data_IF_472915871209
#
_entry.id   IF_472915871209
#
_cell.length_a   1.000
_cell.length_b   1.000
_cell.length_c   1.000
_cell.angle_alpha   90.00
_cell.angle_beta   90.00
_cell.angle_gamma   90.00
#
_symmetry.space_group_name_H-M   'P 1'
#
loop_
_entity.id
_entity.type
_entity.pdbx_description
1 polymer ?
#
# COMPACT_ATOMS: atom_id res chain seq x y z
N UNK A 1 12.35 -16.73 21.07
CA UNK A 1 10.99 -16.55 20.02
C UNK A 1 11.89 -16.11 18.87
N UNK A 2 11.68 -16.74 17.35
CA UNK A 2 12.12 -15.91 16.23
C UNK A 2 11.76 -14.79 16.31
N UNK A 3 12.60 -14.18 15.81
CA UNK A 3 12.18 -12.62 15.26
C UNK A 3 11.01 -13.09 13.54
N UNK A 4 9.77 -12.43 14.24
CA UNK A 4 8.85 -12.53 12.91
C UNK A 4 9.38 -11.51 12.08
N UNK A 5 9.10 -11.71 10.28
CA UNK A 5 9.72 -11.20 9.66
C UNK A 5 8.12 -10.38 9.17
N UNK A 6 7.96 -9.50 9.45
CA UNK A 6 7.04 -8.39 8.67
C UNK A 6 7.21 -7.44 8.13
N UNK A 7 6.25 -7.12 6.85
CA UNK A 7 6.52 -5.99 5.79
C UNK A 7 5.22 -5.33 5.75
N UNK A 8 5.41 -4.07 5.20
CA UNK A 8 4.68 -2.99 4.88
C UNK A 8 4.36 -2.70 3.73
N UNK A 9 3.04 -2.88 2.82
CA UNK A 9 2.61 -2.51 1.47
C UNK A 9 1.52 -0.99 1.40
N UNK A 10 1.95 0.04 1.23
CA UNK A 10 1.35 0.74 1.35
C UNK A 10 0.75 1.52 -0.05
N UNK A 11 -0.54 1.18 -0.43
CA UNK A 11 -1.28 1.43 -1.88
C UNK A 11 -2.13 2.48 -1.85
N UNK A 12 -2.28 3.53 -2.66
CA UNK A 12 -2.91 4.84 -2.53
C UNK A 12 -4.24 4.43 -2.95
N UNK A 13 -4.45 3.13 -3.49
CA UNK A 13 -6.37 3.01 -4.15
C UNK A 13 -6.26 0.89 -3.82
N UNK A 14 -7.58 0.39 -3.48
CA UNK A 14 -7.67 -0.64 -3.18
C UNK A 14 -7.40 -1.80 -3.98
N UNK A 15 -7.16 -1.72 -5.10
CA UNK A 15 -6.62 -2.21 -6.16
C UNK A 15 -4.97 -2.49 -6.41
N UNK A 16 -4.32 -1.39 -6.09
CA UNK A 16 -2.80 -1.29 -6.37
C UNK A 16 -1.86 -2.34 -5.90
N UNK A 17 -2.03 -2.99 -4.30
CA UNK A 17 -1.34 -3.53 -3.90
C UNK A 17 -1.52 -5.66 -4.77
N UNK A 18 -2.56 -5.34 -5.32
CA UNK A 18 -3.12 -6.40 -6.68
C UNK A 18 -2.01 -6.47 -7.55
N UNK A 19 -2.17 -5.36 -8.47
CA UNK A 19 -1.83 -5.44 -9.40
C UNK A 19 0.08 -4.84 -9.79
N UNK A 20 0.33 -4.58 -8.69
CA UNK A 20 1.72 -3.83 -8.66
C UNK A 20 2.43 -4.49 -7.71
N UNK A 21 2.27 -5.03 -6.34
CA UNK A 21 2.72 -5.65 -5.29
C UNK A 21 2.08 -7.34 -5.01
N UNK A 22 1.13 -8.08 -6.22
CA UNK A 22 0.88 -9.12 -5.75
C UNK A 22 1.46 -10.57 -6.08
N UNK A 23 2.47 -10.35 -6.52
CA UNK A 23 3.35 -11.07 -6.92
C UNK A 23 4.87 -11.42 -5.61
N UNK A 24 4.80 -10.14 -5.70
CA UNK A 24 5.66 -9.73 -4.60
C UNK A 24 5.14 -10.13 -2.99
N UNK A 25 4.06 -10.05 -2.63
CA UNK A 25 3.05 -10.34 -1.37
C UNK A 25 3.31 -11.79 -1.25
N UNK A 26 3.06 -12.64 -2.41
CA UNK A 26 2.70 -13.70 -2.40
C UNK A 26 3.64 -14.68 -1.90
N UNK A 27 4.89 -14.16 -3.23
CA UNK A 27 6.45 -14.80 -2.62
C UNK A 27 6.80 -14.70 -1.05
N UNK A 28 6.54 -13.35 -0.67
CA UNK A 28 6.97 -12.95 0.94
C UNK A 28 6.10 -13.60 1.91
N UNK A 29 4.78 -14.27 1.59
CA UNK A 29 3.67 -14.96 2.16
C UNK A 29 4.54 -16.35 2.32
N UNK A 30 4.73 -16.42 0.93
CA UNK A 30 5.34 -18.12 1.52
C UNK A 30 6.78 -18.17 1.67
N UNK A 31 7.41 -17.17 2.08
CA UNK A 31 8.82 -17.19 2.51
C UNK A 31 8.69 -16.96 3.82
N UNK A 32 7.76 -16.75 4.68
CA UNK A 32 6.99 -17.07 6.35
C UNK A 32 7.27 -15.27 7.00
N UNK A 33 6.82 -14.32 5.55
CA UNK A 33 6.48 -12.74 5.67
C UNK A 33 5.33 -12.93 6.78
N UNK A 34 4.98 -12.23 7.68
CA UNK A 34 4.03 -11.60 8.04
C UNK A 34 3.27 -10.37 7.04
N UNK A 35 2.75 -10.09 5.87
CA UNK A 35 2.70 -8.89 5.44
C UNK A 35 0.81 -8.27 5.62
N UNK A 36 1.51 -7.14 6.39
CA UNK A 36 0.70 -6.02 5.81
C UNK A 36 0.11 -4.87 4.97
N UNK A 37 -0.98 -4.93 4.49
CA UNK A 37 -1.26 -3.97 3.63
C UNK A 37 -2.31 -2.64 3.99
N UNK A 38 -1.82 -1.47 3.59
CA UNK A 38 -2.94 -0.36 3.92
C UNK A 38 -2.99 0.29 2.45
N UNK A 39 -4.43 0.20 2.25
CA UNK A 39 -5.08 0.90 0.86
C UNK A 39 -5.59 2.50 1.37
N UNK A 40 -4.85 3.46 1.09
CA UNK A 40 -5.32 4.60 1.63
C UNK A 40 -6.66 5.35 1.42
N UNK A 41 -7.28 4.80 0.31
CA UNK A 41 -8.75 4.76 -0.14
C UNK A 41 -8.91 3.90 -0.58
N UNK A 42 -10.36 4.25 -1.30
CA UNK A 42 -11.09 2.64 -1.89
C UNK A 42 -11.00 2.71 -3.27
N UNK A 43 -10.21 3.93 -4.09
CA UNK A 43 -10.42 4.20 -5.23
C UNK A 43 -11.58 4.49 -5.90
N UNK A 44 -12.50 4.97 -4.86
CA UNK A 44 -13.98 5.21 -5.41
C UNK A 44 -14.57 6.09 -6.17
N UNK A 45 -13.43 7.30 -6.42
CA UNK A 45 -13.63 8.79 -7.88
C UNK A 45 -12.80 7.96 -8.82
N UNK A 46 -11.87 7.84 -8.56
CA UNK A 46 -11.02 7.83 -9.85
C UNK A 46 -10.70 6.60 -11.03
N UNK A 47 -11.16 5.31 -9.50
CA UNK A 47 -11.00 3.99 -10.23
C UNK A 47 -11.86 3.23 -10.45
N UNK A 48 -13.36 3.25 -10.02
CA UNK A 48 -14.35 2.99 -9.90
C UNK A 48 -15.57 3.08 -10.94
N UNK A 49 -15.41 3.40 -12.30
CA UNK A 49 -15.75 4.35 -13.15
C UNK A 49 -17.03 2.90 -13.60
N UNK A 50 -16.88 1.91 -13.81
CA UNK A 50 -17.60 0.84 -13.93
C UNK A 50 -19.26 0.69 -13.01
N UNK A 51 -18.70 0.86 -11.63
CA UNK A 51 -19.66 1.07 -10.44
C UNK A 51 -20.34 1.92 -10.41
N UNK A 52 -19.70 3.38 -11.16
CA UNK A 52 -20.97 4.62 -11.00
C UNK A 52 -21.59 4.49 -12.53
N UNK A 53 -21.70 3.75 -12.92
CA UNK A 53 -22.54 3.10 -14.13
C UNK A 53 -23.52 2.78 -14.52
N UNK A 54 -23.68 1.99 -12.71
CA UNK A 54 -24.75 1.26 -12.32
C UNK A 54 -25.65 2.10 -11.48
N UNK A 55 -27.34 1.70 -12.12
CA UNK A 55 -28.21 2.62 -11.23
C UNK A 55 -28.55 2.74 -9.95
N UNK A 56 -28.67 3.78 -9.24
CA UNK A 56 -28.78 3.76 -7.97
C UNK A 56 -27.81 3.47 -6.87
N UNK A 57 -26.43 3.50 -7.40
CA UNK A 57 -25.05 3.77 -6.93
C UNK A 57 -24.77 4.83 -6.09
N UNK A 58 -23.98 5.11 -4.73
CA UNK A 58 -23.89 6.01 -4.25
C UNK A 58 -22.02 5.85 -3.62
N UNK A 59 -21.72 7.23 -3.21
CA UNK A 59 -20.92 6.97 -2.35
C UNK A 59 -20.11 5.56 -1.67
N UNK A 60 -20.86 5.17 -0.84
CA UNK A 60 -20.89 4.51 0.27
C UNK A 60 -20.79 3.25 -0.61
N UNK A 61 -21.83 2.48 -1.47
CA UNK A 61 -21.75 1.34 -1.75
C UNK A 61 -20.96 0.93 -2.86
N UNK A 62 -20.03 2.14 -3.77
CA UNK A 62 -18.89 2.46 -4.15
C UNK A 62 -17.81 1.63 -2.99
N UNK A 63 -17.37 2.51 -2.10
CA UNK A 63 -16.82 1.99 -1.55
C UNK A 63 -16.97 1.08 -0.80
N UNK A 64 -18.10 0.18 -0.48
CA UNK A 64 -18.50 -1.42 -0.03
C UNK A 64 -18.29 -2.18 -1.05
N UNK A 65 -18.16 -2.05 -2.11
CA UNK A 65 -17.70 -3.14 -3.10
C UNK A 65 -16.29 -3.31 -3.00
N UNK A 66 -15.71 -1.92 -2.97
CA UNK A 66 -14.13 -1.73 -3.31
C UNK A 66 -13.61 -2.58 -2.25
N UNK A 67 -13.97 -2.39 -0.75
CA UNK A 67 -13.87 -2.92 0.43
C UNK A 67 -13.77 -4.22 -0.12
N UNK A 68 -14.93 -5.06 -0.33
CA UNK A 68 -14.74 -6.66 -0.61
C UNK A 68 -14.03 -6.90 -1.25
N UNK A 69 -13.93 -6.40 -2.38
CA UNK A 69 -12.97 -6.84 -3.76
C UNK A 69 -11.60 -7.03 -3.42
N UNK A 70 -11.34 -5.64 -2.40
CA UNK A 70 -9.49 -5.63 -1.46
C UNK A 70 -9.86 -6.95 -0.74
N UNK A 71 -10.77 -7.00 0.52
CA UNK A 71 -10.29 -8.35 1.01
C UNK A 71 -10.32 -9.53 0.52
N UNK A 72 -11.31 -10.13 -0.40
CA UNK A 72 -11.07 -10.81 -1.48
C UNK A 72 -9.62 -11.10 -1.48
N UNK A 73 -8.84 -10.31 -2.48
CA UNK A 73 -8.08 -10.11 -3.23
C UNK A 73 -6.78 -10.32 -2.42
N UNK A 74 -6.63 -9.65 -0.75
CA UNK A 74 -5.80 -9.86 0.32
C UNK A 74 -6.02 -11.51 0.89
N UNK A 75 -7.23 -11.89 0.59
CA UNK A 75 -7.42 -13.20 1.32
C UNK A 75 -6.49 -14.29 0.17
N UNK A 76 -6.44 -13.91 -1.17
CA UNK A 76 -6.28 -14.97 -1.97
C UNK A 76 -5.13 -14.76 -1.95
N UNK A 77 -4.35 -13.52 -1.71
CA UNK A 77 -2.64 -13.67 -1.44
C UNK A 77 -2.11 -13.88 -0.11
N UNK A 78 -3.17 -14.74 0.87
CA UNK A 78 -3.18 -15.19 2.43
C UNK A 78 -2.43 -13.71 3.01
N UNK A 79 -2.91 -12.31 2.69
CA UNK A 79 -3.13 -11.15 3.94
C UNK A 79 -3.59 -11.10 4.76
N UNK A 80 -3.79 -11.26 5.92
CA UNK A 80 -4.18 -11.76 7.04
C UNK A 80 -4.93 -10.33 7.82
N UNK A 81 -4.02 -9.20 7.29
CA UNK A 81 -4.17 -7.76 8.26
C UNK A 81 -4.09 -7.05 6.69
N UNK A 82 -4.85 -6.28 6.17
CA UNK A 82 -5.26 -5.39 5.39
C UNK A 82 -6.08 -4.32 6.27
N UNK A 83 -5.73 -2.72 5.98
CA UNK A 83 -6.39 -1.37 6.56
C UNK A 83 -6.78 -0.45 5.65
N UNK A 84 -7.74 0.21 5.79
CA UNK A 84 -8.52 0.96 4.93
C UNK A 84 -8.34 2.37 5.86
N UNK A 85 -7.38 3.46 5.31
CA UNK A 85 -7.62 4.57 5.98
C UNK A 85 -8.64 5.67 5.66
N UNK A 86 -9.46 5.47 4.23
CA UNK A 86 -10.03 6.01 4.11
C UNK A 86 -10.07 7.92 3.87
N UNK A 87 -9.33 8.21 2.76
CA UNK A 87 -8.82 9.71 3.37
C UNK A 87 -8.87 9.92 1.40
N UNK A 88 -10.53 9.66 0.77
CA UNK A 88 -10.53 10.16 -0.35
C UNK A 88 -9.97 9.58 -1.50
N UNK A 89 -9.64 10.06 -2.70
CA UNK A 89 -9.27 9.45 -3.84
C UNK A 89 -9.29 10.94 -5.04
N UNK A 90 -8.89 11.71 -5.58
CA UNK A 90 -8.39 12.70 -6.46
C UNK A 90 -8.87 13.85 -5.87
N UNK A 91 -8.02 14.12 -4.61
CA UNK A 91 -6.92 13.98 -3.91
C UNK A 91 -7.47 13.02 -3.34
N UNK A 92 -6.30 12.44 -2.48
CA UNK A 92 -5.89 12.12 -1.51
C UNK A 92 -6.07 12.89 -0.18
N UNK A 93 -6.51 12.91 1.15
CA UNK A 93 -5.75 13.69 1.77
C UNK A 93 -5.06 13.25 2.99
N UNK A 94 -3.78 14.02 2.66
CA UNK A 94 -2.76 12.74 3.82
C UNK A 94 -2.29 14.13 4.54
N UNK A 95 -3.30 14.59 5.23
CA UNK A 95 -3.44 15.74 6.31
C UNK A 95 -2.16 14.72 7.63
N UNK A 96 -1.80 15.42 8.41
CA UNK A 96 -1.41 15.22 9.91
C UNK A 96 -1.71 13.97 10.48
N UNK A 97 -3.15 13.87 10.79
CA UNK A 97 -3.68 12.79 11.45
C UNK A 97 -3.52 11.76 10.47
N UNK A 98 -3.37 11.65 8.99
CA UNK A 98 -3.33 10.77 8.42
C UNK A 98 -1.61 10.11 8.19
N UNK A 99 -1.08 10.92 8.66
CA UNK A 99 0.61 11.05 8.90
C UNK A 99 0.70 10.47 10.42
N UNK A 100 -0.12 10.69 11.05
CA UNK A 100 0.22 9.91 12.41
C UNK A 100 -0.72 8.73 12.81
N UNK A 101 -0.96 8.42 12.28
CA UNK A 101 -1.95 7.04 11.75
C UNK A 101 -1.17 6.10 11.15
N UNK A 102 -0.43 6.46 10.18
CA UNK A 102 0.67 5.58 9.14
C UNK A 102 1.95 5.41 9.92
N UNK A 103 2.21 6.47 11.22
CA UNK A 103 3.63 6.32 11.43
C UNK A 103 3.19 5.37 12.82
N UNK A 104 2.18 5.24 13.67
CA UNK A 104 1.60 3.87 14.47
C UNK A 104 1.29 2.65 13.62
N UNK A 105 1.17 2.34 12.26
CA UNK A 105 0.96 1.07 11.89
C UNK A 105 2.27 0.69 11.39
N UNK A 106 3.20 1.70 11.24
CA UNK A 106 4.92 1.43 10.83
C UNK A 106 5.60 1.27 12.05
N UNK A 107 5.38 1.52 13.33
CA UNK A 107 5.46 1.04 14.65
C UNK A 107 5.15 -0.34 15.11
N UNK A 108 3.80 -0.52 14.76
CA UNK A 108 2.97 -1.76 15.06
C UNK A 108 4.12 -2.66 14.68
N UNK A 109 3.84 -2.88 13.28
CA UNK A 109 4.45 -3.68 12.19
C UNK A 109 5.65 -4.26 12.37
N UNK A 110 6.72 -2.79 12.86
CA UNK A 110 7.99 -3.07 12.63
C UNK A 110 8.75 -3.98 11.49
N UNK A 111 8.56 -3.42 10.21
CA UNK A 111 8.57 -3.97 8.77
C UNK A 111 9.83 -3.88 8.81
N UNK A 112 10.78 -4.81 8.43
CA UNK A 112 11.67 -5.40 7.72
C UNK A 112 12.08 -4.61 6.50
N UNK A 113 10.72 -4.42 5.84
CA UNK A 113 10.81 -3.66 4.09
C UNK A 113 9.59 -3.22 4.02
N UNK A 114 9.22 -2.15 3.27
CA UNK A 114 8.28 -1.44 3.04
C UNK A 114 7.85 -0.98 1.02
N UNK A 115 6.74 -1.12 0.97
CA UNK A 115 6.43 -1.17 -0.73
C UNK A 115 5.72 -0.24 -0.87
N UNK A 116 5.67 0.66 -1.79
CA UNK A 116 5.18 2.07 -2.55
C UNK A 116 4.87 2.37 -3.79
N UNK A 117 4.26 2.75 -4.23
CA UNK A 117 4.44 3.28 -5.71
C UNK A 117 5.29 4.47 -5.96
N UNK A 118 5.80 4.13 -7.21
CA UNK A 118 6.87 5.13 -8.03
C UNK A 118 6.94 6.16 -7.56
N UNK A 119 8.22 7.27 -7.51
CA UNK A 119 8.25 8.52 -7.33
C UNK A 119 7.78 9.62 -8.49
N UNK A 120 7.52 8.68 -9.41
CA UNK A 120 6.87 9.61 -10.86
C UNK A 120 6.24 8.62 -11.33
N UNK A 121 5.22 9.08 -11.38
CA UNK A 121 3.76 8.83 -12.07
C UNK A 121 3.11 9.67 -12.51
N UNK A 122 2.98 10.59 -13.45
CA UNK A 122 2.59 11.83 -13.52
C UNK A 122 1.01 11.76 -14.47
N UNK A 123 0.51 10.20 -14.48
CA UNK A 123 -0.94 9.69 -15.19
C UNK A 123 -1.59 9.59 -13.82
N UNK A 124 -0.99 9.54 -12.44
CA UNK A 124 -1.42 9.45 -11.38
C UNK A 124 -1.10 10.17 -9.70
N UNK A 125 -1.46 11.31 -9.96
CA UNK A 125 -1.01 11.67 -8.79
C UNK A 125 -1.04 11.39 -7.32
N UNK A 126 -2.10 10.72 -7.01
CA UNK A 126 -2.29 9.90 -5.44
C UNK A 126 -1.32 8.89 -5.32
N UNK A 127 -0.42 8.07 -6.49
CA UNK A 127 0.22 7.60 -6.59
C UNK A 127 2.10 8.27 -6.11
N UNK A 128 2.03 9.34 -7.17
CA UNK A 128 3.27 10.09 -6.61
C UNK A 128 3.24 10.64 -5.05
N UNK A 129 2.03 10.92 -4.55
CA UNK A 129 1.57 11.85 -3.36
C UNK A 129 1.52 10.77 -2.12
N UNK A 130 1.67 9.33 -2.14
CA UNK A 130 1.55 8.05 -1.59
C UNK A 130 3.07 7.78 -1.37
N UNK A 131 4.10 7.66 -2.46
CA UNK A 131 5.02 7.74 -2.28
C UNK A 131 5.66 8.48 -1.40
N UNK A 132 5.71 9.93 -1.11
CA UNK A 132 5.91 11.15 -0.64
C UNK A 132 5.33 10.57 1.27
N UNK A 133 4.51 10.64 1.18
CA UNK A 133 3.57 10.11 2.40
C UNK A 133 4.24 9.11 2.82
N UNK A 134 4.80 8.20 2.44
CA UNK A 134 5.50 6.90 2.88
C UNK A 134 7.11 6.80 3.49
N UNK A 135 7.49 7.62 2.43
CA UNK A 135 8.91 8.02 3.07
C UNK A 135 9.02 9.32 4.36
N UNK A 136 8.08 9.96 4.28
CA UNK A 136 7.54 11.18 5.53
C UNK A 136 7.57 10.00 6.64
N UNK A 137 5.98 9.11 6.66
CA UNK A 137 6.06 8.43 7.67
C UNK A 137 6.90 7.46 8.10
N UNK A 138 7.68 6.76 7.53
CA UNK A 138 9.07 6.23 7.74
C UNK A 138 9.89 7.14 8.24
N UNK A 139 10.18 8.10 7.87
CA UNK A 139 11.23 8.94 8.68
C UNK A 139 10.60 9.38 9.84
N UNK A 140 9.53 10.02 10.09
CA UNK A 140 8.61 10.20 11.22
C UNK A 140 8.63 9.04 12.53
N UNK A 141 8.44 7.56 11.95
CA UNK A 141 8.40 6.37 12.63
C UNK A 141 9.70 6.14 13.51
N UNK A 142 11.38 6.89 12.71
CA UNK A 142 12.54 6.80 13.33
C UNK A 142 12.43 8.26 14.79
N UNK A 143 11.51 8.79 14.67
CA UNK A 143 11.48 10.00 15.86
C UNK A 143 11.68 9.89 17.08
N UNK A 144 12.11 9.45 18.07
CA UNK A 144 11.96 9.38 19.41
C UNK A 144 11.21 10.43 20.34
N UNK A 145 11.24 11.29 19.68
CA UNK A 145 10.45 12.81 20.12
C UNK A 145 9.13 12.58 19.73
N UNK A 146 8.12 11.73 18.48
CA UNK A 146 7.28 11.39 17.96
C UNK A 146 6.64 10.40 19.02
N UNK A 147 5.43 10.79 19.47
CA UNK A 147 4.56 10.03 20.18
C UNK A 147 5.53 9.07 21.23
N UNK A 148 5.97 9.46 22.63
CA UNK A 148 7.16 8.91 23.28
C UNK A 148 6.70 7.98 23.90
N UNK A 149 7.20 6.61 23.80
CA UNK A 149 6.83 5.69 24.70
C UNK A 149 6.41 4.16 23.78
N UNK A 150 6.23 4.34 22.43
CA UNK A 150 6.18 3.57 21.27
C UNK A 150 7.50 3.11 20.95
N UNK A 151 7.63 2.12 20.26
CA UNK A 151 8.93 1.37 20.14
C UNK A 151 8.98 1.86 18.52
N UNK A 152 9.96 2.81 18.35
CA UNK A 152 10.60 3.10 17.49
C UNK A 152 11.60 1.87 16.50
N UNK A 153 11.65 2.17 15.43
CA UNK A 153 12.60 1.27 14.42
C UNK A 153 13.42 1.76 13.39
N UNK A 154 14.93 1.87 13.40
CA UNK A 154 15.53 2.16 11.69
C UNK A 154 15.00 2.28 10.96
N UNK A 155 15.40 2.72 9.63
CA UNK A 155 14.53 3.29 8.71
C UNK A 155 14.31 1.81 7.88
N UNK A 156 13.35 0.94 7.71
CA UNK A 156 13.42 -0.11 6.80
C UNK A 156 13.23 0.34 5.00
N UNK A 157 14.42 -0.74 4.16
CA UNK A 157 14.37 -0.56 2.84
C UNK A 157 13.24 -0.24 2.70
N UNK A 158 13.13 0.35 1.27
CA UNK A 158 11.39 1.42 0.82
C UNK A 158 11.83 0.45 -0.43
N UNK A 159 11.07 -0.18 -1.16
CA UNK A 159 11.03 -0.51 -2.65
C UNK A 159 9.61 0.12 -3.20
N UNK A 160 9.77 0.19 -4.25
CA UNK A 160 8.95 1.32 -5.37
C UNK A 160 8.74 0.29 -6.39
N UNK A 161 7.51 -0.01 -6.68
CA UNK A 161 6.76 -0.61 -7.74
C UNK A 161 6.57 0.05 -8.79
N UNK A 162 6.32 -0.38 -10.24
CA UNK A 162 6.29 0.15 -11.21
C UNK A 162 5.37 0.84 -11.89
N UNK A 163 5.41 2.41 -12.16
CA UNK A 163 4.43 3.01 -12.72
C UNK A 163 3.74 2.89 -13.65
N UNK A 164 2.75 3.64 -14.19
CA UNK A 164 1.92 3.27 -14.96
C UNK A 164 2.70 3.69 -16.23
N UNK A 165 2.81 3.04 -18.05
CA UNK A 165 3.08 3.56 -19.40
C UNK A 165 4.86 3.76 -18.69
N UNK A 166 6.06 2.54 -17.99
CA UNK A 166 7.19 2.68 -18.33
C UNK A 166 7.63 3.08 -19.33
N UNK A 167 7.32 2.66 -20.58
CA UNK A 167 8.28 2.88 -21.64
C UNK A 167 7.92 4.33 -21.53
N UNK A 168 6.57 4.93 -21.62
CA UNK A 168 6.85 6.92 -21.76
C UNK A 168 7.29 7.49 -20.43
N UNK A 169 7.76 6.70 -19.37
CA UNK A 169 8.57 7.82 -18.31
C UNK A 169 9.77 7.00 -18.25
N UNK A 170 10.62 6.38 -19.52
CA UNK A 170 11.93 5.78 -19.63
C UNK A 170 11.93 5.25 -17.88
N UNK A 171 10.97 4.93 -17.32
CA UNK A 171 10.83 3.69 -15.83
C UNK A 171 11.75 2.22 -16.21
N UNK A 172 13.46 2.61 -15.34
CA UNK A 172 14.01 1.00 -15.46
C UNK A 172 14.10 0.64 -14.00
N UNK A 173 13.69 -0.42 -13.93
CA UNK A 173 14.16 -1.13 -12.98
C UNK A 173 15.30 -1.23 -12.16
N UNK A 174 15.43 -1.52 -10.82
CA UNK A 174 16.84 -1.89 -10.36
C UNK A 174 17.22 -3.21 -9.26
N UNK A 175 15.42 -3.63 -9.40
CA UNK A 175 15.35 -4.97 -8.72
C UNK A 175 14.80 -5.93 -9.23
N UNK A 176 14.74 -6.79 -9.61
CA UNK A 176 13.81 -7.94 -9.94
C UNK A 176 13.71 -8.96 -8.98
N UNK A 177 12.36 -9.25 -8.89
CA UNK A 177 11.59 -10.27 -8.09
C UNK A 177 11.07 -11.38 -9.20
N UNK A 178 11.93 -12.76 -8.65
CA UNK A 178 11.40 -13.83 -9.38
C UNK A 178 10.51 -14.41 -8.41
N UNK A 179 9.19 -13.96 -9.20
CA UNK A 179 7.50 -14.92 -8.90
C UNK A 179 7.29 -16.23 -9.00
N UNK A 180 8.23 -16.71 -9.69
CA UNK A 180 7.73 -18.13 -10.83
C UNK A 180 6.82 -19.38 -9.55
N UNK A 181 7.55 -19.26 -8.47
CA UNK A 181 7.17 -20.06 -7.35
C UNK A 181 5.05 -20.06 -7.02
N UNK A 182 5.11 -18.58 -7.67
CA UNK A 182 3.82 -18.21 -6.82
C UNK A 182 3.01 -17.55 -8.40
N UNK A 183 3.12 -17.70 -9.63
CA UNK A 183 2.50 -17.17 -10.57
C UNK A 183 1.21 -17.70 -10.56
N UNK A 184 1.16 -19.27 -10.30
CA UNK A 184 -0.42 -19.39 -10.22
C UNK A 184 -1.20 -19.09 -9.31
N UNK A 185 -0.90 -18.09 -8.29
CA UNK A 185 -1.62 -17.78 -7.01
C UNK A 185 -2.26 -16.52 -7.60
#
# INVERSE_FOLDING_TARGET
MADTKTALVISAHSADFVWRAGGAIALHQKLGYEVTVVCLSYGERGESAKLWKLDGMTLEKVKTERRREAENAAKALDVHDIQFFDLGDYPLDLGREAKDRMVDVIRAVQPKWMMSHSKWDPYNTDHMNTTQFALECRMIAQAWGHNPGQKVLGAPQLYLFEPHQTEQMEWKPNVFLDITEVWDK
#
